data_IF_676799657057
#
_entry.id   IF_676799657057
#
_cell.length_a   1.000
_cell.length_b   1.000
_cell.length_c   1.000
_cell.angle_alpha   90.00
_cell.angle_beta   90.00
_cell.angle_gamma   90.00
#
_symmetry.space_group_name_H-M   'P 1'
#
loop_
_entity.id
_entity.type
_entity.pdbx_description
1 polymer ?
#
# COMPACT_ATOMS: atom_id res chain seq x y z
N UNK A 1 -12.98 13.75 14.49
CA UNK A 1 -13.96 13.38 14.21
C UNK A 1 -14.61 12.73 13.12
N UNK A 2 -14.15 13.47 11.87
CA UNK A 2 -14.63 13.98 10.58
C UNK A 2 -14.11 12.75 9.79
N UNK A 3 -13.15 12.28 9.98
CA UNK A 3 -12.44 10.55 9.09
C UNK A 3 -13.42 9.97 8.74
N UNK A 4 -13.80 8.94 9.73
CA UNK A 4 -15.02 7.98 9.73
C UNK A 4 -15.77 8.38 9.00
N UNK A 5 -16.06 9.48 9.02
CA UNK A 5 -17.68 9.51 8.30
C UNK A 5 -17.07 9.43 6.78
N UNK A 6 -15.61 10.14 5.95
CA UNK A 6 -15.01 10.02 4.87
C UNK A 6 -15.04 8.96 4.13
N UNK A 7 -14.51 7.78 5.66
CA UNK A 7 -14.10 6.39 5.15
C UNK A 7 -15.20 5.40 4.84
N UNK A 8 -16.28 6.11 5.52
CA UNK A 8 -17.54 5.21 5.47
C UNK A 8 -18.14 5.87 3.73
N UNK A 9 -18.00 6.89 3.63
CA UNK A 9 -18.48 7.72 2.30
C UNK A 9 -17.80 7.09 1.06
N UNK A 10 -16.48 6.65 0.91
CA UNK A 10 -15.19 6.25 -0.01
C UNK A 10 -16.05 4.63 0.08
N UNK A 11 -16.43 3.74 0.95
CA UNK A 11 -16.67 2.52 0.99
C UNK A 11 -18.10 2.48 0.28
N UNK A 12 -19.40 2.97 0.57
CA UNK A 12 -20.51 3.74 -0.13
C UNK A 12 -20.31 3.71 -1.57
N UNK A 13 -19.14 4.64 -2.15
CA UNK A 13 -18.85 5.22 -3.86
C UNK A 13 -18.59 4.18 -4.15
N UNK A 14 -17.84 3.21 -4.06
CA UNK A 14 -17.34 2.34 -4.34
C UNK A 14 -18.18 0.81 -4.83
N UNK A 15 -19.20 0.99 -3.19
CA UNK A 15 -20.07 -0.22 -3.39
C UNK A 15 -21.06 0.38 -4.47
N UNK A 16 -21.39 1.22 -4.51
CA UNK A 16 -22.83 1.82 -5.25
C UNK A 16 -22.23 2.03 -6.80
N UNK A 17 -20.79 2.05 -7.13
CA UNK A 17 -20.17 1.99 -8.48
C UNK A 17 -19.82 0.64 -9.16
N UNK A 18 -20.34 -0.52 -8.08
CA UNK A 18 -20.30 -2.05 -8.06
C UNK A 18 -19.26 -2.39 -8.59
N UNK A 19 -18.26 -1.20 -7.62
CA UNK A 19 -16.72 -2.11 -7.65
C UNK A 19 -16.30 -3.11 -6.11
N UNK A 20 -15.20 -3.93 -6.44
CA UNK A 20 -15.50 -4.91 -5.23
C UNK A 20 -14.06 -4.57 -4.61
N UNK A 21 -13.32 -3.41 -4.69
CA UNK A 21 -12.38 -3.34 -4.17
C UNK A 21 -11.91 -1.57 -4.62
N UNK A 22 -11.42 -0.72 -3.52
CA UNK A 22 -10.77 0.73 -3.44
C UNK A 22 -9.64 0.96 -4.17
N UNK A 23 -10.21 2.33 -4.87
CA UNK A 23 -8.71 3.18 -6.24
C UNK A 23 -7.19 2.80 -4.65
N UNK A 24 -6.27 2.49 -5.16
CA UNK A 24 -5.01 2.87 -4.05
C UNK A 24 -5.02 4.23 -3.53
N UNK A 25 -5.49 5.33 -4.24
CA UNK A 25 -5.38 6.34 -3.27
C UNK A 25 -6.80 6.57 -1.94
N UNK A 26 -7.74 5.69 -2.79
CA UNK A 26 -8.78 5.73 -1.54
C UNK A 26 -8.33 5.02 -0.04
N UNK A 27 -7.93 3.88 -0.82
CA UNK A 27 -6.58 2.71 -0.09
C UNK A 27 -5.97 3.74 1.51
N UNK A 28 -4.95 4.85 0.36
CA UNK A 28 -4.28 4.98 1.06
C UNK A 28 -4.21 6.33 2.00
N UNK A 29 -5.62 7.04 1.74
CA UNK A 29 -6.33 7.59 2.62
C UNK A 29 -6.86 7.07 3.31
N UNK A 30 -7.36 6.17 3.40
CA UNK A 30 -7.85 5.28 4.57
C UNK A 30 -6.49 4.99 5.70
N UNK A 31 -5.79 4.33 5.17
CA UNK A 31 -4.36 4.12 5.83
C UNK A 31 -4.17 5.57 6.52
N UNK A 32 -4.10 6.51 6.05
CA UNK A 32 -3.78 7.68 6.78
C UNK A 32 -4.69 8.09 7.78
N UNK A 33 -5.86 7.95 7.55
CA UNK A 33 -6.60 8.31 8.99
C UNK A 33 -6.85 7.50 9.91
N UNK A 34 -6.29 5.91 9.83
CA UNK A 34 -5.93 5.18 10.79
C UNK A 34 -4.24 5.55 11.21
N UNK A 35 -3.45 6.61 11.01
CA UNK A 35 -2.22 6.83 11.08
C UNK A 35 -1.53 5.44 10.85
N UNK A 36 -1.69 4.63 9.46
CA UNK A 36 -0.81 3.91 8.78
C UNK A 36 0.37 4.56 8.32
N UNK A 37 1.59 4.78 7.81
CA UNK A 37 1.99 5.33 6.81
C UNK A 37 2.32 5.39 5.94
N UNK A 38 1.79 5.64 4.83
CA UNK A 38 2.06 5.99 3.59
C UNK A 38 2.71 7.25 2.43
N UNK A 39 2.97 6.88 1.39
CA UNK A 39 4.01 8.00 0.70
C UNK A 39 3.05 8.92 0.47
N UNK A 40 3.96 10.87 1.00
CA UNK A 40 2.90 12.07 0.24
C UNK A 40 2.93 11.75 -0.95
N UNK A 41 1.57 12.03 -1.46
CA UNK A 41 1.05 12.23 -2.75
C UNK A 41 -0.15 12.64 -3.05
N UNK A 42 -0.71 13.08 -4.71
CA UNK A 42 -1.68 13.73 -4.88
C UNK A 42 -2.24 12.57 -5.87
N UNK A 43 -3.41 12.86 -6.54
CA UNK A 43 -3.65 12.43 -7.84
C UNK A 43 -3.94 13.55 -8.70
N UNK A 44 -3.49 13.61 -9.90
CA UNK A 44 -3.22 13.88 -11.01
C UNK A 44 -3.99 13.53 -12.20
N UNK A 45 -4.44 14.80 -12.90
CA UNK A 45 -5.62 14.20 -13.97
C UNK A 45 -4.75 14.36 -15.68
N UNK A 46 -3.48 14.89 -15.46
CA UNK A 46 -2.78 15.72 -16.59
C UNK A 46 -0.99 15.65 -16.43
N UNK A 47 -0.61 15.59 -17.18
CA UNK A 47 0.94 15.81 -16.59
C UNK A 47 1.46 17.66 -16.10
N UNK A 48 0.83 17.94 -16.70
CA UNK A 48 0.97 19.47 -16.47
C UNK A 48 0.52 19.70 -14.86
N UNK A 49 -0.65 19.29 -13.98
CA UNK A 49 -1.26 18.93 -12.86
C UNK A 49 0.31 18.12 -12.16
N UNK A 50 0.61 17.40 -12.85
CA UNK A 50 1.59 15.98 -12.09
C UNK A 50 3.05 17.42 -12.21
N UNK A 51 3.38 17.96 -13.07
CA UNK A 51 4.84 18.51 -12.63
C UNK A 51 4.81 19.91 -11.91
N UNK A 52 3.13 20.26 -11.84
CA UNK A 52 3.18 21.36 -10.86
C UNK A 52 3.05 20.83 -9.05
N UNK A 53 2.94 19.72 -8.79
CA UNK A 53 2.51 18.92 -7.82
C UNK A 53 4.33 18.58 -7.62
N UNK A 54 4.73 18.07 -8.30
CA UNK A 54 5.97 17.48 -8.39
C UNK A 54 7.20 18.45 -7.70
N UNK A 55 6.70 19.88 -8.36
CA UNK A 55 7.72 21.04 -7.53
C UNK A 55 7.06 21.35 -6.66
N UNK A 56 6.55 21.30 -5.89
CA UNK A 56 5.80 21.50 -4.65
C UNK A 56 6.85 20.61 -3.97
N UNK A 57 6.69 18.93 -4.36
CA UNK A 57 6.71 18.42 -3.00
C UNK A 57 8.50 17.86 -3.41
N UNK A 58 9.15 17.92 -4.43
CA UNK A 58 10.40 17.44 -5.17
C UNK A 58 10.79 15.76 -5.49
N UNK A 59 11.82 16.15 -5.77
CA UNK A 59 11.95 14.47 -6.49
C UNK A 59 12.89 13.74 -5.41
N UNK A 60 13.34 12.43 -5.73
CA UNK A 60 12.70 11.38 -6.75
C UNK A 60 10.99 11.16 -6.46
N UNK A 61 10.35 10.55 -7.69
CA UNK A 61 8.80 10.56 -7.45
C UNK A 61 8.80 9.20 -8.06
N UNK A 62 7.23 8.55 -7.94
CA UNK A 62 6.86 7.41 -8.39
C UNK A 62 5.42 8.06 -9.18
N UNK A 63 5.22 7.27 -10.53
CA UNK A 63 3.99 7.77 -11.01
C UNK A 63 3.42 6.07 -11.55
N UNK A 64 1.72 6.56 -10.84
CA UNK A 64 1.13 5.04 -11.23
C UNK A 64 -0.10 5.40 -11.16
N UNK A 65 -0.42 4.79 -12.34
CA UNK A 65 -2.44 4.69 -12.86
C UNK A 65 -2.98 4.61 -11.66
N UNK A 66 -4.16 5.13 -11.77
CA UNK A 66 -5.30 4.88 -10.93
C UNK A 66 -6.50 4.45 -12.25
N UNK A 67 -7.33 3.24 -11.89
CA UNK A 67 -7.88 2.69 -12.71
C UNK A 67 -8.48 1.75 -12.36
N UNK A 68 -9.96 1.83 -12.14
CA UNK A 68 -11.14 0.87 -11.49
C UNK A 68 -10.81 -0.32 -12.46
N UNK A 69 -10.77 -0.44 -13.30
CA UNK A 69 -9.79 -1.67 -14.22
C UNK A 69 -8.94 -2.71 -14.19
N UNK A 70 -7.84 -1.57 -13.63
CA UNK A 70 -6.65 -2.03 -13.15
C UNK A 70 -6.11 -2.75 -11.81
N UNK A 71 -6.38 -3.48 -11.42
CA UNK A 71 -5.78 -3.99 -10.18
C UNK A 71 -4.24 -3.75 -10.24
N UNK A 72 -3.67 -5.18 -11.15
CA UNK A 72 -2.38 -5.51 -10.97
C UNK A 72 -1.44 -4.39 -12.33
N UNK A 73 -1.44 -3.00 -11.66
CA UNK A 73 -0.69 -1.78 -12.31
C UNK A 73 0.93 -2.03 -12.99
N UNK A 74 1.60 -2.97 -12.33
CA UNK A 74 2.82 -3.44 -12.64
C UNK A 74 2.80 -3.84 -14.32
N UNK A 75 1.70 -5.15 -14.05
CA UNK A 75 2.11 -6.15 -15.44
C UNK A 75 1.38 -5.41 -16.25
N UNK A 76 0.90 -4.20 -16.33
CA UNK A 76 0.38 -3.88 -17.67
C UNK A 76 1.17 -2.26 -18.02
N UNK A 77 2.30 -2.12 -17.12
CA UNK A 77 3.60 -0.99 -17.09
C UNK A 77 3.00 0.28 -16.91
N UNK A 78 1.70 0.12 -15.78
CA UNK A 78 1.29 1.18 -15.10
C UNK A 78 1.91 1.76 -13.86
N UNK A 79 3.29 2.03 -13.72
CA UNK A 79 4.33 1.82 -12.36
C UNK A 79 5.48 2.55 -13.31
N UNK A 80 5.71 4.05 -13.21
CA UNK A 80 7.34 3.88 -12.92
C UNK A 80 7.46 4.56 -12.14
N UNK A 81 8.80 4.36 -11.58
CA UNK A 81 9.89 4.90 -10.30
C UNK A 81 10.66 5.24 -10.80
N UNK A 82 11.42 6.41 -9.94
CA UNK A 82 12.71 6.57 -10.41
C UNK A 82 12.74 8.30 -11.24
N UNK A 83 11.15 8.77 -10.76
CA UNK A 83 11.31 9.90 -11.71
C UNK A 83 12.40 11.24 -11.37
N UNK A 84 13.34 12.16 -11.42
CA UNK A 84 14.09 12.08 -11.06
C UNK A 84 14.13 14.09 -11.57
N UNK A 85 13.50 14.34 -12.51
CA UNK A 85 13.20 15.58 -12.78
C UNK A 85 11.98 15.77 -13.81
N UNK A 86 11.79 17.00 -14.18
CA UNK A 86 10.43 17.32 -15.24
C UNK A 86 10.29 16.39 -16.57
N UNK A 87 11.60 16.31 -17.02
CA UNK A 87 11.87 15.67 -18.38
C UNK A 87 11.86 13.90 -18.34
N UNK A 88 11.72 13.20 -17.30
CA UNK A 88 11.58 12.32 -16.51
C UNK A 88 10.15 11.79 -16.41
N UNK A 89 9.67 13.32 -15.66
CA UNK A 89 8.15 12.77 -15.46
C UNK A 89 7.37 12.95 -16.41
N UNK A 90 7.37 13.67 -17.65
CA UNK A 90 6.40 13.86 -18.84
C UNK A 90 6.75 12.72 -19.87
N UNK A 91 7.66 11.98 -19.48
CA UNK A 91 8.15 10.93 -20.73
C UNK A 91 7.31 9.70 -19.61
N UNK A 92 7.50 9.66 -18.41
CA UNK A 92 6.98 8.43 -17.32
C UNK A 92 5.35 8.39 -18.14
N UNK A 93 4.63 9.91 -17.84
CA UNK A 93 3.21 9.70 -17.99
C UNK A 93 2.82 9.23 -19.50
N UNK A 94 3.57 9.41 -20.52
CA UNK A 94 3.71 9.57 -21.70
C UNK A 94 3.73 7.72 -21.52
N UNK A 95 4.78 7.35 -21.11
CA UNK A 95 5.00 5.81 -21.13
C UNK A 95 4.12 4.88 -20.94
N UNK A 96 3.55 5.44 -19.34
CA UNK A 96 2.35 4.27 -18.64
C UNK A 96 0.78 5.06 -20.24
N UNK A 97 0.34 5.62 -20.47
CA UNK A 97 -0.76 5.43 -21.58
C UNK A 97 -0.58 4.87 -22.64
N UNK A 98 0.72 5.16 -23.32
CA UNK A 98 1.18 3.82 -24.32
C UNK A 98 1.34 2.47 -23.48
N UNK A 99 1.22 2.19 -22.83
CA UNK A 99 1.43 0.86 -22.27
C UNK A 99 -0.07 0.27 -21.65
N UNK A 100 -0.58 1.36 -20.76
CA UNK A 100 -2.10 1.13 -20.90
C UNK A 100 -2.61 0.61 -22.31
N UNK A 101 -2.37 1.29 -23.04
CA UNK A 101 -3.19 1.54 -24.49
C UNK A 101 -2.94 0.12 -25.36
N UNK A 102 -1.56 -0.76 -24.83
CA UNK A 102 -1.45 -1.74 -25.79
C UNK A 102 -1.96 -3.48 -25.06
N UNK A 103 -1.61 -2.57 -23.56
CA UNK A 103 -1.87 -4.05 -22.95
C UNK A 103 -3.39 -4.10 -22.42
N UNK A 104 -3.85 -2.96 -21.49
CA UNK A 104 -5.51 -2.74 -21.08
C UNK A 104 -6.23 -1.54 -22.31
N UNK A 105 -6.19 -1.99 -23.55
CA UNK A 105 -7.06 -1.30 -24.17
C UNK A 105 -8.13 -0.59 -23.60
N UNK A 106 -9.23 -1.73 -22.91
CA UNK A 106 -10.17 -1.44 -22.65
C UNK A 106 -10.24 -0.82 -21.61
N UNK A 107 -9.52 -0.64 -20.75
CA UNK A 107 -9.24 0.38 -19.61
C UNK A 107 -9.34 1.57 -19.82
N UNK A 108 -10.56 2.16 -18.44
CA UNK A 108 -10.67 3.75 -18.24
C UNK A 108 -9.40 4.26 -17.45
N UNK A 109 -8.84 5.14 -17.77
CA UNK A 109 -7.90 5.85 -16.84
C UNK A 109 -8.83 6.84 -16.07
N UNK A 110 -8.78 6.70 -14.48
CA UNK A 110 -9.10 7.50 -13.65
C UNK A 110 -8.32 8.65 -13.16
N UNK A 111 -6.87 8.44 -14.02
CA UNK A 111 -5.64 9.58 -13.16
C UNK A 111 -4.52 8.87 -13.04
N UNK A 112 -3.58 9.38 -12.31
CA UNK A 112 -2.59 9.42 -11.76
C UNK A 112 -1.72 9.27 -10.89
N UNK A 113 -1.72 8.70 -9.68
CA UNK A 113 -0.91 9.08 -8.33
C UNK A 113 0.60 9.03 -8.84
N UNK A 114 0.61 10.47 -8.19
CA UNK A 114 1.95 10.93 -7.96
C UNK A 114 2.55 10.64 -6.53
N UNK A 115 3.40 10.11 -6.46
CA UNK A 115 4.09 9.88 -4.90
C UNK A 115 5.56 9.77 -4.68
N UNK A 116 6.21 10.57 -3.65
CA UNK A 116 7.22 10.84 -2.92
C UNK A 116 7.67 9.25 -2.89
N UNK A 117 9.01 9.17 -3.74
CA UNK A 117 9.93 7.80 -3.97
C UNK A 117 10.48 7.52 -2.71
N UNK A 118 10.34 6.34 -1.75
CA UNK A 118 11.68 6.02 -1.27
C UNK A 118 12.11 5.01 -1.62
N UNK A 119 13.11 4.96 -0.88
CA UNK A 119 14.39 4.31 -1.43
C UNK A 119 14.58 2.41 -0.89
N UNK A 120 13.98 1.63 -1.74
CA UNK A 120 14.33 -0.06 -1.32
C UNK A 120 14.79 -0.11 0.15
N UNK A 121 14.13 -1.02 0.95
CA UNK A 121 14.97 -1.08 2.34
C UNK A 121 14.12 -2.77 2.54
N UNK A 122 13.98 -2.98 3.62
CA UNK A 122 13.60 -4.44 4.34
C UNK A 122 11.99 -3.88 4.03
N UNK A 123 11.79 -5.17 2.98
CA UNK A 123 10.51 -5.30 2.72
C UNK A 123 9.58 -6.39 3.35
N UNK A 124 8.49 -5.65 4.11
CA UNK A 124 7.28 -6.31 4.81
C UNK A 124 6.30 -6.06 4.04
N UNK A 125 5.66 -7.67 4.57
CA UNK A 125 4.09 -7.45 4.28
C UNK A 125 2.69 -7.18 5.44
N UNK A 126 1.77 -6.61 5.61
CA UNK A 126 0.74 -6.72 6.05
C UNK A 126 -0.34 -7.23 5.81
N UNK A 127 -0.92 -7.78 6.00
CA UNK A 127 -2.39 -8.63 5.09
C UNK A 127 -3.42 -8.89 5.94
N UNK A 128 -4.54 -8.56 5.74
CA UNK A 128 -5.40 -9.24 6.17
C UNK A 128 -6.68 -9.97 5.55
N UNK A 129 -7.24 -10.83 6.18
CA UNK A 129 -8.09 -11.25 5.48
C UNK A 129 -9.44 -11.98 6.76
N UNK A 130 -10.75 -11.81 5.82
CA UNK A 130 -12.10 -12.31 6.72
C UNK A 130 -12.24 -13.60 6.70
N UNK A 131 -12.18 -14.62 7.35
CA UNK A 131 -12.07 -15.98 7.57
C UNK A 131 -13.33 -16.20 7.79
N UNK A 132 -14.03 -17.34 6.96
CA UNK A 132 -15.30 -17.41 7.29
C UNK A 132 -15.94 -18.18 8.77
N UNK A 133 -14.97 -18.43 9.32
CA UNK A 133 -15.16 -19.05 10.65
C UNK A 133 -14.84 -18.40 11.50
N UNK A 134 -13.46 -17.74 11.28
CA UNK A 134 -12.68 -17.19 12.36
C UNK A 134 -12.60 -15.36 12.21
N UNK A 135 -13.75 -15.03 11.23
CA UNK A 135 -13.51 -13.99 10.84
C UNK A 135 -12.10 -12.79 10.60
N UNK A 136 -12.07 -11.66 10.87
CA UNK A 136 -10.97 -11.54 10.37
C UNK A 136 -9.07 -11.71 10.96
N UNK A 137 -8.49 -12.54 9.80
CA UNK A 137 -7.13 -13.26 10.23
C UNK A 137 -6.37 -11.93 10.12
N UNK A 138 -4.96 -11.25 10.80
CA UNK A 138 -4.11 -10.14 10.41
C UNK A 138 -3.17 -11.50 10.18
N UNK A 139 -2.28 -11.12 8.79
CA UNK A 139 -1.15 -11.51 8.25
C UNK A 139 0.34 -10.70 8.20
N UNK A 140 1.58 -11.32 8.84
CA UNK A 140 2.70 -10.61 9.09
C UNK A 140 3.57 -11.80 8.27
N UNK A 141 4.23 -10.66 7.47
CA UNK A 141 5.57 -11.47 6.60
C UNK A 141 6.78 -10.49 6.15
N UNK A 142 7.33 -11.13 5.52
CA UNK A 142 8.97 -10.45 4.99
C UNK A 142 8.38 -10.60 3.77
N UNK A 143 8.51 -9.84 3.07
CA UNK A 143 7.74 -8.87 1.50
C UNK A 143 9.06 -9.25 1.00
N UNK A 144 9.11 -9.05 -0.76
CA UNK A 144 9.63 -9.64 -2.06
C UNK A 144 9.68 -10.74 -2.54
N UNK A 145 10.77 -11.32 -2.78
CA UNK A 145 10.81 -12.47 -4.16
C UNK A 145 10.79 -13.65 -2.63
N UNK A 146 10.96 -13.36 -1.60
CA UNK A 146 10.63 -14.88 -0.47
C UNK A 146 9.51 -14.69 0.20
N UNK A 147 8.28 -14.10 0.11
CA UNK A 147 7.33 -14.46 0.36
C UNK A 147 6.66 -15.56 -0.34
N UNK A 148 6.61 -15.52 -1.66
CA UNK A 148 6.09 -16.22 -2.36
C UNK A 148 7.18 -17.68 -2.68
N UNK A 149 8.33 -17.86 -2.20
CA UNK A 149 8.78 -18.98 -1.93
C UNK A 149 9.03 -19.18 -0.69
N UNK A 150 8.78 -18.75 0.41
CA UNK A 150 9.61 -19.47 1.52
C UNK A 150 8.52 -19.07 2.53
N UNK A 151 7.17 -18.98 2.10
CA UNK A 151 5.82 -18.92 2.91
C UNK A 151 5.54 -18.58 4.66
N UNK A 152 7.08 -17.43 4.63
CA UNK A 152 7.39 -17.08 6.32
C UNK A 152 6.74 -15.79 6.30
N UNK A 153 5.48 -16.75 7.09
CA UNK A 153 4.05 -15.57 7.29
C UNK A 153 3.72 -16.18 9.01
N UNK A 154 3.23 -14.73 9.83
CA UNK A 154 2.59 -15.45 10.74
C UNK A 154 0.99 -14.97 11.07
N UNK A 155 0.52 -15.57 11.63
CA UNK A 155 -1.36 -15.33 11.41
C UNK A 155 -1.72 -14.74 13.34
N UNK A 156 -2.14 -13.94 13.12
CA UNK A 156 -3.28 -13.54 14.65
C UNK A 156 -5.03 -13.20 14.38
N UNK A 157 -5.78 -13.51 15.08
CA UNK A 157 -6.97 -13.07 14.71
C UNK A 157 -6.96 -11.63 15.23
N UNK A 158 -8.00 -10.93 14.87
CA UNK A 158 -8.28 -9.90 14.91
C UNK A 158 -9.42 -9.07 15.82
N UNK A 159 -9.54 -8.48 16.92
CA UNK A 159 -8.52 -7.50 17.29
C UNK A 159 -6.90 -8.03 18.15
N UNK A 160 -5.93 -7.79 17.84
CA UNK A 160 -4.82 -8.13 18.44
C UNK A 160 -3.89 -6.89 19.21
N UNK A 161 -3.27 -6.79 20.31
CA UNK A 161 -2.80 -6.26 20.74
C UNK A 161 -1.54 -6.13 20.83
N UNK A 162 -0.67 -5.36 20.93
CA UNK A 162 1.10 -4.74 20.60
C UNK A 162 1.79 -5.89 21.12
N UNK A 163 1.26 -6.88 21.94
CA UNK A 163 2.30 -7.43 22.67
C UNK A 163 1.55 -8.73 21.45
N UNK A 164 0.88 -9.51 21.03
CA UNK A 164 0.79 -10.10 19.58
C UNK A 164 1.37 -9.91 18.69
N UNK A 165 1.35 -9.02 18.28
CA UNK A 165 1.85 -8.10 16.82
C UNK A 165 3.73 -8.25 17.18
N UNK A 166 4.13 -8.08 18.11
CA UNK A 166 5.47 -8.31 18.41
C UNK A 166 5.86 -9.71 18.46
N UNK A 167 4.84 -10.41 19.07
CA UNK A 167 4.93 -11.92 18.80
C UNK A 167 4.83 -12.72 17.02
N UNK A 168 4.05 -12.18 16.78
CA UNK A 168 3.79 -12.35 15.34
C UNK A 168 5.22 -11.84 14.20
N UNK A 169 6.07 -10.76 14.65
CA UNK A 169 6.70 -10.62 14.38
C UNK A 169 8.69 -11.27 14.41
N UNK A 170 8.28 -11.55 15.90
CA UNK A 170 9.52 -12.64 16.11
C UNK A 170 9.26 -13.99 15.51
N UNK A 171 8.16 -14.71 15.08
CA UNK A 171 8.06 -15.92 14.50
C UNK A 171 8.33 -16.47 13.32
N UNK A 172 8.71 -15.41 12.44
CA UNK A 172 8.73 -15.55 11.32
C UNK A 172 10.16 -15.55 10.95
N UNK A 173 10.65 -16.40 10.17
CA UNK A 173 12.15 -16.97 10.16
C UNK A 173 13.04 -16.27 9.45
N UNK A 174 12.40 -14.94 8.98
CA UNK A 174 13.31 -13.86 8.48
C UNK A 174 13.43 -12.77 9.23
N UNK A 175 13.06 -12.81 10.87
CA UNK A 175 13.12 -12.31 12.01
C UNK A 175 14.44 -11.14 12.16
N UNK A 176 15.20 -12.34 11.73
CA UNK A 176 17.20 -11.92 11.76
C UNK A 176 17.17 -10.39 10.87
N UNK A 177 16.17 -10.26 9.08
CA UNK A 177 16.41 -9.45 8.73
C UNK A 177 16.02 -7.81 9.16
N UNK A 178 15.46 -7.87 10.35
CA UNK A 178 15.12 -7.14 11.43
C UNK A 178 16.10 -6.52 12.41
N UNK A 179 16.75 -7.44 12.90
CA UNK A 179 18.01 -6.95 13.80
C UNK A 179 18.97 -6.90 13.50
N UNK A 180 19.32 -6.34 12.02
CA UNK A 180 20.17 -5.97 11.59
C UNK A 180 20.74 -6.84 10.19
N UNK A 181 20.66 -6.60 9.35
CA UNK A 181 21.57 -7.21 8.00
C UNK A 181 22.42 -6.47 7.46
N UNK A 182 23.23 -6.75 6.34
CA UNK A 182 23.77 -5.97 5.59
C UNK A 182 24.36 -4.38 5.56
N UNK A 183 24.54 -4.20 7.03
CA UNK A 183 25.01 -2.65 6.75
C UNK A 183 23.29 -1.92 7.43
N UNK A 184 21.79 -2.22 7.13
CA UNK A 184 20.96 -2.24 7.52
C UNK A 184 21.08 -1.78 8.88
N UNK A 185 20.33 -0.92 9.41
CA UNK A 185 20.17 -0.68 10.83
C UNK A 185 18.97 -1.45 11.70
N UNK A 186 18.84 -2.28 12.49
CA UNK A 186 17.89 -2.65 13.22
C UNK A 186 16.90 -2.23 12.90
N UNK A 187 15.52 -2.78 12.79
CA UNK A 187 14.09 -2.00 12.68
C UNK A 187 13.45 -2.04 14.14
N UNK A 188 13.05 -0.63 14.65
CA UNK A 188 12.32 -0.85 15.64
C UNK A 188 10.63 -1.59 15.63
N UNK A 189 10.48 -2.74 16.53
CA UNK A 189 10.17 -3.49 15.49
C UNK A 189 8.56 -2.40 16.72
N UNK A 190 8.10 -1.78 17.44
CA UNK A 190 7.06 -1.20 17.49
C UNK A 190 6.37 -0.67 17.16
N UNK A 191 7.04 -0.11 15.51
CA UNK A 191 6.31 1.02 14.56
C UNK A 191 5.98 -0.15 13.57
N UNK A 192 6.25 -1.43 13.80
CA UNK A 192 5.67 -2.59 13.01
C UNK A 192 4.84 -3.19 13.18
N UNK A 193 4.87 -3.40 14.76
CA UNK A 193 3.57 -3.65 15.55
C UNK A 193 2.47 -2.87 15.86
N UNK A 194 3.06 -1.54 15.53
CA UNK A 194 1.53 -0.55 15.57
C UNK A 194 0.85 -0.32 14.25
N UNK A 195 1.70 -0.79 12.96
CA UNK A 195 0.78 -0.91 11.85
C UNK A 195 0.20 -2.77 12.10
N UNK A 196 0.69 -3.09 12.50
CA UNK A 196 -0.18 -4.69 12.47
C UNK A 196 -1.30 -4.93 13.34
N UNK A 197 -1.65 -3.76 14.87
CA UNK A 197 -2.63 -3.67 15.63
C UNK A 197 -3.44 -2.23 14.63
N UNK A 198 -3.08 -1.78 13.75
CA UNK A 198 -4.16 -0.68 13.06
C UNK A 198 -4.98 -1.56 11.68
N UNK A 199 -4.37 -2.40 11.32
CA UNK A 199 -4.54 -3.20 10.45
C UNK A 199 -5.65 -4.20 10.73
N UNK A 200 -5.53 -4.38 11.87
CA UNK A 200 -6.73 -5.20 12.78
C UNK A 200 -8.00 -4.41 13.40
N UNK A 201 -7.40 -3.27 13.89
CA UNK A 201 -8.69 -2.36 14.60
C UNK A 201 -9.40 -2.33 13.47
N UNK A 202 -8.77 -1.71 12.01
CA UNK A 202 -9.70 -1.51 10.62
C UNK A 202 -10.72 -2.62 10.09
N UNK A 203 -9.82 -3.92 10.37
CA UNK A 203 -10.53 -4.90 9.45
C UNK A 203 -12.10 -4.80 10.57
N UNK A 204 -11.96 -4.80 12.41
CA UNK A 204 -12.92 -5.55 13.20
C UNK A 204 -14.20 -4.06 12.87
N UNK A 205 -13.30 -2.36 12.79
CA UNK A 205 -14.36 -1.97 12.89
C UNK A 205 -15.35 -1.32 11.41
N UNK A 206 -14.57 -2.44 10.35
CA UNK A 206 -15.57 -2.36 9.04
C UNK A 206 -15.26 -3.50 8.38
N UNK A 207 -16.66 -3.99 8.47
CA UNK A 207 -17.23 -5.57 8.47
C UNK A 207 -17.52 -5.41 6.71
N UNK A 208 -17.14 -4.34 6.02
CA UNK A 208 -17.17 -4.12 4.19
C UNK A 208 -15.89 -4.52 4.17
N UNK A 209 -14.39 -4.48 4.72
CA UNK A 209 -13.54 -4.88 3.82
C UNK A 209 -13.40 -6.40 4.46
N UNK A 210 -13.16 -7.27 3.60
CA UNK A 210 -13.09 -8.27 3.10
C UNK A 210 -11.29 -8.69 2.88
N UNK A 211 -10.64 -8.21 2.70
CA UNK A 211 -8.96 -7.91 2.56
C UNK A 211 -8.13 -6.82 2.49
N UNK A 212 -7.52 -6.43 3.46
CA UNK A 212 -6.57 -5.75 3.28
C UNK A 212 -4.95 -6.19 2.90
N UNK A 213 -4.20 -5.32 1.96
CA UNK A 213 -2.78 -5.82 1.56
C UNK A 213 -2.14 -4.80 1.63
N UNK A 214 -1.13 -4.49 2.60
CA UNK A 214 0.15 -3.02 2.52
C UNK A 214 1.25 -3.73 1.92
N UNK A 215 1.48 -4.08 0.68
CA UNK A 215 2.55 -4.95 -0.03
C UNK A 215 3.00 -4.28 -1.07
N UNK A 216 4.53 -3.72 -0.89
CA UNK A 216 5.35 -3.65 -0.02
C UNK A 216 4.85 -2.42 1.30
N UNK A 217 5.06 -2.80 2.44
CA UNK A 217 5.84 -2.07 3.12
C UNK A 217 7.87 -1.70 3.93
N UNK A 218 8.05 -0.46 3.41
CA UNK A 218 8.98 -0.86 3.60
C UNK A 218 9.84 -0.14 4.93
N UNK A 219 10.95 -0.75 5.71
CA UNK A 219 11.11 -0.79 7.22
C UNK A 219 12.87 0.16 7.07
N UNK A 220 12.72 1.54 7.33
CA UNK A 220 13.50 1.75 7.95
C UNK A 220 14.06 2.15 9.74
N UNK A 221 14.87 1.75 10.03
CA UNK A 221 15.15 1.75 11.65
C UNK A 221 14.25 2.19 12.68
N UNK A 222 13.72 3.19 12.64
CA UNK A 222 12.90 3.82 13.23
C UNK A 222 11.58 4.81 12.21
N UNK A 223 11.63 3.58 11.14
CA UNK A 223 10.45 4.33 10.37
C UNK A 223 9.78 2.74 9.27
N UNK A 224 8.71 2.99 9.34
CA UNK A 224 7.68 1.96 8.44
C UNK A 224 7.01 2.78 7.52
N UNK A 225 6.91 2.47 6.16
CA UNK A 225 5.68 3.13 5.10
C UNK A 225 5.64 2.17 4.28
N UNK A 226 3.98 2.44 4.67
CA UNK A 226 3.06 1.13 2.86
C UNK A 226 2.86 1.69 1.81
N UNK A 227 4.41 1.31 0.83
CA UNK A 227 4.39 2.20 -0.63
C UNK A 227 3.37 1.43 -1.34
N UNK A 228 2.76 0.43 -1.15
CA UNK A 228 1.74 0.60 -1.98
C UNK A 228 0.28 -0.62 -0.87
N UNK A 229 -1.17 -0.38 -1.13
CA UNK A 229 -2.20 -0.37 -0.34
C UNK A 229 -3.31 -0.96 -0.99
N UNK A 230 -4.13 -1.93 -0.91
CA UNK A 230 -4.71 -2.71 -1.25
C UNK A 230 -6.18 -3.00 -0.56
N UNK A 231 -7.44 -2.54 -1.08
CA UNK A 231 -8.79 -3.16 -0.15
C UNK A 231 -9.53 -3.90 -0.62
N UNK A 232 -10.03 -5.12 -0.70
CA UNK A 232 -10.88 -5.92 -1.20
C UNK A 232 -12.41 -5.54 -0.49
N UNK A 233 -13.17 -5.21 -1.02
CA UNK A 233 -14.55 -4.70 -0.47
C UNK A 233 -15.32 -6.59 -0.48
N UNK A 234 -16.65 -6.73 0.55
CA UNK A 234 -17.22 -8.09 0.64
C UNK A 234 -18.21 -8.14 -0.46
#
# INVERSE_FOLDING_TARGET
>A
MNGDEDVTEIFKKAINEGRKWLLEPEAKYICKQYNIPVPEGMVVKNVDEAVKYAREIGYPLVLKIVSKDIIHKTDVGGVITNIVDEYSLRRAFNSIINNIRLNAPSAHIDGFLIEKMYEPSIELIVGMNRDTQFGPVVMFGVGGVFVEVYQDTSFRLAPLDRQEAIEMIREIKGFKLLTGYRGLKPVNLDIIADIIVKVGDLAVKYAVIKEIDLNPIFAYGDRAVAVDARIILA
#
